data_IF_429772689359
#
_entry.id   IF_429772689359
#
_cell.length_a   1.000
_cell.length_b   1.000
_cell.length_c   1.000
_cell.angle_alpha   90.00
_cell.angle_beta   90.00
_cell.angle_gamma   90.00
#
_symmetry.space_group_name_H-M   'P 1'
#
loop_
_entity.id
_entity.type
_entity.pdbx_description
1 polymer ?
#
# COMPACT_ATOMS: atom_id res chain seq x y z
N UNK A 1 -17.70 9.18 -2.27
CA UNK A 1 -17.92 8.09 -1.84
C UNK A 1 -17.37 6.79 -3.02
N UNK A 2 -16.95 5.59 -1.99
CA UNK A 2 -15.74 4.63 -2.34
C UNK A 2 -16.38 3.12 -2.24
N UNK A 3 -15.93 1.90 -3.13
CA UNK A 3 -16.19 1.00 -2.89
C UNK A 3 -15.29 0.18 -1.70
N UNK A 4 -15.45 -1.11 -1.20
CA UNK A 4 -14.31 -1.87 -0.36
C UNK A 4 -12.79 -1.94 -0.71
N UNK A 5 -13.32 -2.15 -1.82
CA UNK A 5 -11.79 -2.45 -3.08
C UNK A 5 -11.16 -1.42 -3.42
N UNK A 6 -11.61 0.30 -3.43
CA UNK A 6 -11.46 1.10 -3.94
C UNK A 6 -9.43 1.32 -2.80
N UNK A 7 -8.71 1.79 -3.61
CA UNK A 7 -7.24 2.04 -3.43
C UNK A 7 -7.22 3.71 -3.66
N UNK A 8 -7.40 4.10 -2.68
CA UNK A 8 -6.94 5.39 -2.20
C UNK A 8 -5.57 5.94 -1.69
N UNK A 9 -4.81 6.96 -2.60
CA UNK A 9 -3.58 7.59 -1.58
C UNK A 9 -3.07 8.36 -2.78
N UNK A 10 -1.98 9.36 -1.91
CA UNK A 10 -1.05 10.42 -2.35
C UNK A 10 -0.47 9.90 -4.13
N UNK A 11 0.13 8.83 -3.71
CA UNK A 11 0.95 8.04 -4.51
C UNK A 11 0.75 6.18 -4.46
N UNK A 12 0.86 5.43 -5.58
CA UNK A 12 0.64 4.11 -5.59
C UNK A 12 1.68 3.15 -5.03
N UNK A 13 1.84 2.02 -5.22
CA UNK A 13 2.72 1.24 -4.17
C UNK A 13 4.52 1.93 -4.02
N UNK A 14 4.49 2.81 -5.05
CA UNK A 14 5.94 3.07 -5.05
C UNK A 14 6.06 3.93 -4.04
N UNK A 15 5.27 4.66 -3.52
CA UNK A 15 5.24 5.11 -1.95
C UNK A 15 5.75 4.76 -0.97
N UNK A 16 5.80 3.72 -1.10
CA UNK A 16 6.56 2.33 -0.34
C UNK A 16 7.86 2.87 -0.14
N UNK A 17 8.75 2.95 -1.43
CA UNK A 17 10.48 3.80 -1.11
C UNK A 17 10.91 4.84 0.03
N UNK A 18 9.38 5.40 0.17
CA UNK A 18 9.27 6.84 0.44
C UNK A 18 9.00 6.68 1.88
N UNK A 19 8.24 6.18 1.98
CA UNK A 19 7.65 6.63 3.61
C UNK A 19 8.06 5.21 4.43
N UNK A 20 9.00 4.11 3.98
CA UNK A 20 9.88 2.89 4.25
C UNK A 20 11.07 3.02 4.11
N UNK A 21 11.67 3.83 4.09
CA UNK A 21 12.95 4.14 3.09
C UNK A 21 14.15 3.64 4.46
N UNK A 22 14.06 3.84 5.33
CA UNK A 22 14.53 3.63 6.51
C UNK A 22 14.61 2.42 6.93
N UNK A 23 13.42 1.39 6.62
CA UNK A 23 13.30 0.16 7.14
C UNK A 23 14.15 -0.74 6.03
N UNK A 24 13.88 -0.05 4.40
CA UNK A 24 14.44 -0.74 3.37
C UNK A 24 15.65 -0.56 3.39
N UNK A 25 16.55 0.09 3.85
CA UNK A 25 17.55 0.43 3.92
C UNK A 25 18.34 -0.10 5.28
N UNK A 26 17.46 -0.60 6.23
CA UNK A 26 18.27 -1.42 7.14
C UNK A 26 18.11 -2.89 7.18
N UNK A 27 16.84 -3.22 6.07
CA UNK A 27 16.88 -4.70 5.71
C UNK A 27 18.26 -5.30 4.58
N UNK A 28 18.44 -3.76 3.77
CA UNK A 28 19.48 -4.04 3.03
C UNK A 28 20.95 -3.96 3.49
N UNK A 29 21.07 -3.77 4.48
CA UNK A 29 22.74 -3.14 5.72
C UNK A 29 22.57 -4.64 6.19
N UNK A 30 21.73 -5.42 6.83
CA UNK A 30 21.67 -6.47 7.66
C UNK A 30 21.54 -7.33 6.68
N UNK A 31 21.56 -7.50 5.36
CA UNK A 31 21.77 -8.70 4.54
C UNK A 31 22.94 -9.70 4.80
N UNK A 32 24.06 -8.76 4.34
CA UNK A 32 25.53 -9.41 4.66
C UNK A 32 25.73 -9.54 6.01
N UNK A 33 25.39 -9.16 7.41
CA UNK A 33 25.63 -9.91 7.94
C UNK A 33 24.80 -11.23 8.73
N UNK A 34 23.85 -11.67 7.78
CA UNK A 34 22.30 -12.56 7.66
C UNK A 34 23.47 -13.29 7.18
N UNK A 35 23.52 -13.15 6.31
CA UNK A 35 24.55 -14.22 4.85
C UNK A 35 25.86 -14.95 6.09
N UNK A 36 26.37 -14.08 6.88
CA UNK A 36 27.56 -14.88 7.17
C UNK A 36 27.01 -15.50 8.88
N UNK A 37 25.99 -15.36 9.23
CA UNK A 37 25.41 -15.91 10.22
C UNK A 37 25.03 -17.11 10.21
N UNK A 38 24.24 -17.21 8.85
CA UNK A 38 23.42 -18.05 8.46
C UNK A 38 24.54 -19.46 7.63
N UNK A 39 25.49 -18.39 7.15
CA UNK A 39 26.19 -19.23 6.49
C UNK A 39 27.12 -20.17 7.89
N UNK A 40 27.50 -20.05 8.80
CA UNK A 40 28.48 -20.57 10.18
C UNK A 40 27.34 -21.47 10.77
N UNK A 41 26.11 -21.08 10.76
CA UNK A 41 25.09 -22.15 11.35
C UNK A 41 25.03 -23.41 10.09
N UNK A 42 25.05 -23.07 8.98
CA UNK A 42 25.00 -24.52 7.89
C UNK A 42 26.12 -25.49 7.93
N UNK A 43 27.55 -24.21 8.06
CA UNK A 43 28.56 -24.87 8.51
C UNK A 43 28.68 -25.78 10.14
N UNK A 44 28.24 -25.51 10.92
CA UNK A 44 27.90 -25.82 11.82
C UNK A 44 26.97 -27.70 11.99
N UNK A 45 26.48 -27.23 11.02
CA UNK A 45 25.27 -28.50 10.97
C UNK A 45 25.60 -29.65 9.91
N UNK A 46 27.58 -29.33 9.20
CA UNK A 46 27.86 -30.09 8.56
C UNK A 46 28.10 -30.15 7.16
N UNK A 47 27.48 -28.77 6.44
CA UNK A 47 27.79 -29.01 5.47
C UNK A 47 28.94 -28.22 4.72
N UNK A 48 29.47 -28.40 3.48
CA UNK A 48 30.74 -27.98 2.84
C UNK A 48 30.37 -26.08 2.98
N UNK A 49 31.79 -25.51 3.20
CA UNK A 49 31.89 -24.05 3.11
C UNK A 49 31.53 -23.04 2.10
N UNK A 50 31.37 -24.29 0.93
CA UNK A 50 30.81 -23.34 -0.63
C UNK A 50 29.47 -23.59 -0.74
N UNK A 51 28.94 -24.88 -0.35
CA UNK A 51 27.41 -25.32 -0.07
C UNK A 51 26.61 -24.16 0.81
N UNK A 52 27.75 -23.99 1.89
CA UNK A 52 26.84 -23.20 2.85
C UNK A 52 26.62 -21.98 2.71
N UNK A 53 27.78 -21.01 1.99
CA UNK A 53 27.80 -19.77 1.32
C UNK A 53 26.32 -19.59 0.26
N UNK A 54 26.23 -20.39 -0.53
CA UNK A 54 25.54 -20.01 -1.60
C UNK A 54 23.65 -20.41 -1.09
N UNK A 55 23.35 -21.58 -0.36
CA UNK A 55 22.31 -21.46 0.52
C UNK A 55 22.04 -20.77 1.51
N UNK A 56 22.87 -20.08 1.98
CA UNK A 56 22.80 -19.19 3.17
C UNK A 56 21.84 -18.10 2.59
N UNK A 57 23.04 -17.48 0.80
CA UNK A 57 22.64 -16.23 0.27
C UNK A 57 21.03 -16.47 -0.57
N UNK A 58 20.79 -17.80 -0.86
CA UNK A 58 19.33 -18.30 -1.21
C UNK A 58 18.37 -18.25 -0.15
N UNK A 59 18.32 -18.26 0.70
CA UNK A 59 17.80 -18.09 1.78
C UNK A 59 17.21 -17.10 2.86
N UNK A 60 18.06 -16.11 2.83
CA UNK A 60 18.33 -14.48 2.89
C UNK A 60 17.99 -13.75 2.20
N UNK A 61 17.97 -14.00 0.78
CA UNK A 61 17.32 -13.73 -0.52
C UNK A 61 15.74 -13.93 -0.33
N UNK A 62 15.34 -14.67 -0.28
CA UNK A 62 13.99 -15.14 0.13
C UNK A 62 13.07 -14.50 1.62
N UNK A 63 14.26 -14.13 2.56
CA UNK A 63 13.90 -13.29 3.89
C UNK A 63 13.62 -12.34 3.58
N UNK A 64 14.73 -11.80 2.50
CA UNK A 64 14.46 -10.28 1.91
C UNK A 64 13.30 -10.32 1.37
N UNK A 65 12.66 -10.66 0.32
CA UNK A 65 11.64 -10.84 -0.26
C UNK A 65 10.35 -10.75 0.35
N UNK A 66 10.04 -11.82 2.06
CA UNK A 66 9.27 -11.52 2.96
C UNK A 66 9.18 -10.25 3.40
N UNK A 67 10.19 -9.58 3.41
CA UNK A 67 10.31 -8.66 4.38
C UNK A 67 9.66 -7.39 3.99
N UNK A 68 10.45 -7.27 2.08
CA UNK A 68 9.34 -5.86 1.51
C UNK A 68 7.92 -6.39 1.01
N UNK A 69 7.44 -7.87 1.27
CA UNK A 69 5.70 -8.00 0.89
C UNK A 69 4.89 -7.79 2.38
N UNK A 70 6.25 -7.49 3.65
CA UNK A 70 5.44 -7.44 4.50
C UNK A 70 5.22 -5.97 5.12
N UNK A 71 6.65 -4.73 4.45
CA UNK A 71 6.30 -3.79 4.33
C UNK A 71 4.62 -3.07 3.43
N UNK A 72 4.92 -4.09 2.12
CA UNK A 72 4.06 -3.94 0.94
C UNK A 72 2.57 -4.16 1.90
N UNK A 73 2.51 -4.88 2.21
CA UNK A 73 1.43 -5.41 2.91
C UNK A 73 1.05 -3.99 3.92
N UNK A 74 1.54 -3.47 4.74
CA UNK A 74 1.38 -2.21 5.85
C UNK A 74 1.09 -1.80 5.13
N UNK A 75 2.16 -1.11 4.03
CA UNK A 75 1.93 0.26 3.14
C UNK A 75 -0.06 0.29 2.46
N UNK A 76 -0.64 -1.19 2.15
CA UNK A 76 -1.91 -1.06 1.46
C UNK A 76 -2.77 -1.06 2.81
N UNK A 77 -2.66 -1.41 4.28
CA UNK A 77 -3.29 -1.40 4.95
C UNK A 77 -3.78 -0.04 5.65
N UNK A 78 -2.63 0.40 5.99
CA UNK A 78 -2.22 2.14 6.69
C UNK A 78 -2.96 2.85 5.52
N UNK A 79 -2.40 2.85 4.40
CA UNK A 79 -1.92 4.35 3.49
C UNK A 79 -2.88 4.00 2.23
N UNK A 80 -2.90 2.92 1.33
CA UNK A 80 -3.63 2.95 0.26
C UNK A 80 -4.93 2.07 0.36
N UNK A 81 -5.84 2.33 1.29
CA UNK A 81 -7.19 1.71 1.12
C UNK A 81 -8.21 2.71 1.80
N UNK A 82 -10.04 2.54 1.43
CA UNK A 82 -10.50 3.71 1.41
C UNK A 82 -10.78 4.01 3.00
N UNK A 83 -10.45 2.88 4.26
CA UNK A 83 -10.75 3.43 5.59
C UNK A 83 -10.04 4.66 5.72
N UNK A 84 -8.99 4.53 5.22
CA UNK A 84 -8.07 6.02 5.71
C UNK A 84 -8.50 6.91 5.11
N UNK A 85 -9.12 7.14 3.63
CA UNK A 85 -9.50 8.04 2.74
C UNK A 85 -11.28 8.51 3.45
N UNK A 86 -11.54 7.49 4.26
CA UNK A 86 -12.91 7.95 5.05
C UNK A 86 -12.65 9.02 6.43
N UNK A 87 -11.58 7.80 7.46
CA UNK A 87 -11.15 8.78 8.33
C UNK A 87 -10.41 9.95 8.05
N UNK A 88 -10.07 10.02 6.92
CA UNK A 88 -9.47 12.02 6.64
C UNK A 88 -10.64 12.49 6.27
N UNK A 89 -12.21 12.57 6.02
CA UNK A 89 -12.88 12.90 5.65
C UNK A 89 -12.91 13.33 4.17
N UNK A 90 -11.74 12.52 2.98
CA UNK A 90 -11.83 12.86 1.84
C UNK A 90 -12.95 12.16 1.10
N UNK A 91 -13.63 11.00 1.77
CA UNK A 91 -14.64 10.31 1.63
C UNK A 91 -15.81 10.77 2.17
N UNK A 92 -17.27 10.79 1.92
CA UNK A 92 -18.44 10.33 2.77
C UNK A 92 -18.60 8.80 2.94
N UNK A 93 -18.17 7.55 2.34
CA UNK A 93 -19.04 6.46 3.16
C UNK A 93 -18.34 5.61 2.14
N UNK A 94 -18.21 4.25 2.37
CA UNK A 94 -17.62 3.10 2.13
C UNK A 94 -19.46 2.30 1.73
N UNK A 95 -19.34 1.89 -0.11
CA UNK A 95 -20.55 1.23 0.00
C UNK A 95 -20.25 0.37 -0.45
N UNK A 96 -21.21 -0.91 -0.10
CA UNK A 96 -21.18 -2.31 -1.57
C UNK A 96 -21.42 -1.99 -2.50
N UNK A 97 -20.85 -2.76 -3.49
CA UNK A 97 -20.92 -2.95 -5.16
C UNK A 97 -22.67 -3.02 -5.37
N UNK A 98 -23.38 -3.71 -4.63
CA UNK A 98 -24.50 -4.12 -4.57
C UNK A 98 -25.43 -2.56 -4.70
N UNK A 99 -25.35 -1.85 -3.76
CA UNK A 99 -26.29 -0.84 -2.84
C UNK A 99 -25.71 0.45 -4.16
N UNK A 100 -24.84 0.11 -4.54
CA UNK A 100 -24.19 1.84 -4.87
C UNK A 100 -24.54 2.72 -5.66
N UNK A 101 -25.60 1.88 -6.73
CA UNK A 101 -26.40 2.31 -7.78
C UNK A 101 -27.96 3.38 -7.09
N UNK A 102 -28.30 2.82 -5.85
CA UNK A 102 -29.17 3.12 -4.98
C UNK A 102 -28.75 4.48 -4.10
N UNK A 103 -27.65 4.04 -3.14
CA UNK A 103 -27.11 5.14 -2.52
C UNK A 103 -26.17 6.96 -3.45
N UNK A 104 -26.36 6.41 -4.85
CA UNK A 104 -26.01 7.27 -5.84
C UNK A 104 -26.95 8.19 -5.90
N UNK A 105 -28.23 7.58 -6.57
CA UNK A 105 -29.75 8.27 -6.40
C UNK A 105 -29.99 9.21 -5.76
N UNK A 106 -30.30 8.38 -4.46
CA UNK A 106 -30.49 8.97 -3.17
C UNK A 106 -29.92 10.53 -2.92
N UNK A 107 -28.09 10.10 -2.74
CA UNK A 107 -27.16 11.74 -3.00
C UNK A 107 -27.40 12.27 -3.91
N UNK A 108 -27.59 12.05 -5.12
CA UNK A 108 -28.04 13.05 -6.34
C UNK A 108 -29.73 13.34 -6.37
N UNK A 109 -30.64 12.90 -5.90
CA UNK A 109 -31.73 13.23 -5.62
C UNK A 109 -31.87 14.60 -4.32
N UNK A 110 -30.98 14.10 -3.22
CA UNK A 110 -30.50 15.06 -2.11
C UNK A 110 -30.16 16.17 -2.69
N UNK A 111 -29.09 16.22 -3.26
CA UNK A 111 -28.29 17.59 -3.83
C UNK A 111 -29.06 18.45 -4.92
N UNK A 112 -30.01 17.34 -5.68
CA UNK A 112 -31.34 18.70 -6.64
C UNK A 112 -32.05 19.20 -5.63
N UNK A 113 -32.44 18.37 -4.28
CA UNK A 113 -33.29 18.86 -4.26
C UNK A 113 -33.34 20.29 -3.16
N UNK A 114 -31.60 20.64 -3.24
CA UNK A 114 -31.39 21.24 -1.96
C UNK A 114 -30.52 22.55 -3.22
N UNK A 115 -30.58 22.54 -4.30
CA UNK A 115 -29.60 22.93 -5.18
C UNK A 115 -30.76 24.96 -5.24
N UNK A 116 -30.38 25.10 -5.28
CA UNK A 116 -30.69 26.59 -5.78
C UNK A 116 -30.23 27.06 -7.29
N UNK A 117 -30.71 27.34 -8.28
CA UNK A 117 -30.67 27.38 -9.64
C UNK A 117 -30.38 29.21 -9.63
N UNK A 118 -28.91 29.51 -10.21
CA UNK A 118 -28.35 30.73 -10.37
C UNK A 118 -27.38 30.53 -11.45
N UNK A 119 -27.31 32.00 -12.28
CA UNK A 119 -26.50 31.91 -13.31
C UNK A 119 -25.06 31.27 -13.40
N UNK A 120 -24.66 30.68 -13.82
CA UNK A 120 -23.29 29.63 -14.03
C UNK A 120 -22.14 31.42 -13.57
N UNK A 121 -21.39 30.99 -12.80
CA UNK A 121 -20.60 32.31 -12.37
C UNK A 121 -19.06 32.40 -12.09
N UNK A 122 -17.91 32.18 -12.71
CA UNK A 122 -16.72 31.85 -12.34
C UNK A 122 -16.10 31.58 -14.11
N UNK A 123 -14.53 31.38 -14.00
CA UNK A 123 -13.59 30.71 -14.73
C UNK A 123 -13.97 29.84 -14.89
N UNK A 124 -14.59 29.19 -16.46
CA UNK A 124 -15.16 28.08 -16.71
C UNK A 124 -13.77 26.96 -17.00
N UNK A 125 -13.35 25.99 -16.13
CA UNK A 125 -11.60 25.86 -16.07
C UNK A 125 -12.01 25.08 -17.27
N UNK A 126 -11.52 25.06 -18.21
CA UNK A 126 -11.43 23.73 -19.41
C UNK A 126 -9.83 23.15 -18.77
N UNK A 127 -10.50 21.92 -19.00
CA UNK A 127 -9.37 20.58 -18.69
C UNK A 127 -8.46 20.20 -19.90
N UNK A 128 -7.69 21.12 -20.55
CA UNK A 128 -7.19 20.75 -21.71
C UNK A 128 -6.11 19.67 -21.16
#
# INVERSE_FOLDING_TARGET
IALPTTRAAVMGPAGINFVYKDEIKAIQQSKQGRVAQQAEQLEASGMSKADALIESERLIELWVKEQEAFLSQRYENELLNPKEALSLGSISQIVMPADLRQVLGENMAFHLRHYKPEPMYGPQREFH
#
